data_IF_727277652793
#
_entry.id   IF_727277652793
#
_cell.length_a   1.000
_cell.length_b   1.000
_cell.length_c   1.000
_cell.angle_alpha   90.00
_cell.angle_beta   90.00
_cell.angle_gamma   90.00
#
_symmetry.space_group_name_H-M   'P 1'
#
loop_
_entity.id
_entity.type
_entity.pdbx_description
1 polymer ?
#
# COMPACT_ATOMS: atom_id res chain seq x y z
N UNK A 1 13.02 -17.01 -14.55
CA UNK A 1 12.17 -16.93 -15.50
C UNK A 1 11.37 -17.18 -16.19
N UNK A 2 10.29 -16.59 -16.51
CA UNK A 2 8.68 -16.28 -16.50
C UNK A 2 8.54 -17.09 -17.83
N UNK A 3 7.82 -17.83 -17.97
CA UNK A 3 7.18 -19.02 -18.93
C UNK A 3 6.48 -18.50 -19.98
N UNK A 4 6.81 -18.45 -21.59
CA UNK A 4 6.25 -17.97 -22.42
C UNK A 4 4.85 -19.08 -21.95
N UNK A 5 3.79 -18.09 -23.11
CA UNK A 5 1.99 -19.19 -23.66
C UNK A 5 2.80 -20.29 -24.04
N UNK A 6 3.57 -20.26 -25.43
CA UNK A 6 4.09 -21.35 -26.38
C UNK A 6 4.53 -22.11 -25.37
N UNK A 7 5.28 -21.70 -24.34
CA UNK A 7 6.31 -22.80 -23.59
C UNK A 7 4.93 -24.03 -22.42
N UNK A 8 4.16 -22.84 -22.31
CA UNK A 8 2.90 -23.67 -21.24
C UNK A 8 2.03 -24.73 -22.26
N UNK A 9 1.70 -24.29 -23.53
CA UNK A 9 1.13 -24.62 -24.31
C UNK A 9 1.63 -26.48 -24.90
N UNK A 10 3.04 -26.48 -25.11
CA UNK A 10 3.92 -27.27 -24.82
C UNK A 10 3.56 -28.20 -23.35
N UNK A 11 3.67 -28.06 -22.27
CA UNK A 11 4.13 -28.30 -20.57
C UNK A 11 1.94 -28.97 -20.91
N UNK A 12 1.50 -28.02 -21.32
CA UNK A 12 0.18 -28.56 -20.98
C UNK A 12 -0.35 -29.73 -22.01
N UNK A 13 0.15 -29.86 -23.07
CA UNK A 13 -0.31 -30.48 -24.38
C UNK A 13 0.94 -31.94 -23.60
N UNK A 14 1.84 -32.24 -23.11
CA UNK A 14 2.29 -33.45 -22.68
C UNK A 14 1.59 -33.72 -21.43
N UNK A 15 0.66 -32.87 -20.20
CA UNK A 15 0.19 -33.31 -19.15
C UNK A 15 -0.71 -34.26 -19.71
N UNK A 16 -1.91 -33.41 -20.67
CA UNK A 16 -2.74 -34.34 -21.19
C UNK A 16 -2.76 -35.27 -22.05
N UNK A 17 -1.87 -35.55 -22.47
CA UNK A 17 -1.31 -37.02 -23.54
C UNK A 17 -1.05 -38.10 -21.80
N UNK A 18 -0.58 -37.94 -20.99
CA UNK A 18 -0.05 -38.83 -19.84
C UNK A 18 -1.55 -38.72 -18.91
N UNK A 19 -1.92 -38.06 -18.98
CA UNK A 19 -3.45 -38.00 -18.04
C UNK A 19 -4.21 -39.01 -19.41
N UNK A 20 -3.99 -39.29 -20.25
CA UNK A 20 -4.59 -40.25 -21.29
C UNK A 20 -5.93 -39.73 -21.75
N UNK A 21 -6.06 -38.22 -21.98
CA UNK A 21 -7.18 -37.11 -22.19
C UNK A 21 -6.89 -37.28 -23.77
N UNK A 22 -8.20 -37.18 -24.38
CA UNK A 22 -8.44 -37.14 -25.23
C UNK A 22 -8.39 -35.27 -26.18
N UNK A 23 -7.66 -34.92 -26.77
CA UNK A 23 -8.08 -33.69 -27.05
C UNK A 23 -7.51 -33.36 -28.70
N UNK A 24 -8.24 -32.26 -29.28
CA UNK A 24 -8.18 -31.58 -30.45
C UNK A 24 -7.47 -30.28 -30.19
N UNK A 25 -6.44 -30.18 -30.85
CA UNK A 25 -5.78 -28.79 -30.72
C UNK A 25 -6.70 -27.79 -31.60
N UNK A 26 -6.84 -26.73 -31.44
CA UNK A 26 -7.07 -25.70 -31.85
C UNK A 26 -6.62 -24.12 -32.21
N UNK A 27 -6.08 -23.78 -32.83
CA UNK A 27 -5.81 -22.25 -33.26
C UNK A 27 -6.79 -21.44 -33.19
N UNK A 28 -6.87 -20.58 -32.25
CA UNK A 28 -8.01 -19.55 -32.56
C UNK A 28 -7.17 -18.19 -32.33
N UNK A 29 -7.66 -17.16 -32.49
CA UNK A 29 -7.27 -15.90 -32.16
C UNK A 29 -8.39 -15.14 -31.37
N UNK A 30 -7.57 -14.44 -30.16
CA UNK A 30 -8.13 -13.90 -29.07
C UNK A 30 -8.53 -12.67 -29.60
N UNK A 31 -9.10 -12.07 -30.39
CA UNK A 31 -9.56 -10.54 -29.62
C UNK A 31 -9.78 -10.21 -28.61
N UNK A 32 -8.63 -9.09 -28.36
CA UNK A 32 -9.07 -8.63 -26.89
C UNK A 32 -9.39 -7.14 -27.36
N UNK A 33 -11.21 -7.78 -27.91
CA UNK A 33 -12.46 -6.44 -27.96
C UNK A 33 -12.96 -6.49 -26.54
N UNK A 34 -11.86 -6.47 -25.65
CA UNK A 34 -12.64 -5.76 -23.96
C UNK A 34 -11.39 -4.32 -24.03
N UNK A 35 -12.49 -3.73 -23.99
CA UNK A 35 -11.58 -2.01 -23.49
C UNK A 35 -11.09 -2.35 -22.40
N UNK A 36 -10.02 -2.63 -22.03
CA UNK A 36 -9.75 -2.53 -20.89
C UNK A 36 -10.11 -1.52 -19.73
N UNK A 37 -11.04 -1.02 -19.65
CA UNK A 37 -10.99 -0.11 -18.38
C UNK A 37 -10.50 -0.22 -17.09
N UNK A 38 -9.30 0.70 -17.06
CA UNK A 38 -8.40 0.75 -15.61
C UNK A 38 -9.88 1.86 -15.08
N UNK A 39 -10.38 1.06 -14.28
CA UNK A 39 -11.18 2.01 -13.57
C UNK A 39 -10.55 2.00 -12.05
N UNK A 40 -10.24 3.20 -11.60
CA UNK A 40 -10.14 3.06 -10.41
C UNK A 40 -10.94 3.24 -9.45
N UNK A 41 -11.45 2.31 -8.72
CA UNK A 41 -11.83 2.28 -7.98
C UNK A 41 -11.51 3.46 -6.56
N UNK A 42 -12.45 4.23 -6.34
CA UNK A 42 -12.14 4.86 -5.23
C UNK A 42 -12.35 4.27 -3.72
N UNK A 43 -11.05 3.91 -3.48
CA UNK A 43 -11.06 3.41 -1.81
C UNK A 43 -11.62 4.85 -1.11
N UNK A 44 -12.66 4.64 0.01
CA UNK A 44 -12.86 5.20 0.83
C UNK A 44 -12.51 4.99 2.22
N UNK A 45 -11.46 6.14 3.20
CA UNK A 45 -11.22 5.41 4.52
C UNK A 45 -12.14 6.84 5.14
N UNK A 46 -12.25 6.37 6.02
CA UNK A 46 -13.24 7.04 7.57
C UNK A 46 -11.66 7.90 8.17
N UNK A 47 -12.07 8.92 7.81
CA UNK A 47 -10.71 10.10 8.60
C UNK A 47 -11.14 10.43 10.06
N UNK A 48 -10.30 10.63 11.37
CA UNK A 48 -10.44 10.74 12.11
C UNK A 48 -9.96 12.61 11.73
N UNK A 49 -10.26 13.38 12.13
CA UNK A 49 -9.65 14.58 11.80
C UNK A 49 -10.14 15.16 13.09
N UNK A 50 -8.55 16.28 13.03
CA UNK A 50 -8.41 16.84 14.42
C UNK A 50 -8.35 18.37 14.04
N UNK A 51 -9.09 19.63 14.36
CA UNK A 51 -8.87 20.94 13.92
C UNK A 51 -8.12 21.25 15.47
N UNK A 52 -6.72 22.05 14.98
CA UNK A 52 -5.99 22.38 16.22
C UNK A 52 -5.94 23.95 15.69
N UNK A 53 -6.53 24.80 16.83
CA UNK A 53 -6.27 26.52 17.22
C UNK A 53 -5.44 26.81 17.83
N UNK A 54 -5.06 26.22 18.54
CA UNK A 54 -3.68 27.05 20.06
C UNK A 54 -2.67 25.75 20.29
N UNK A 55 -1.23 26.22 20.24
CA UNK A 55 -0.76 27.41 20.11
C UNK A 55 -0.76 28.11 18.92
N UNK A 56 -1.24 26.77 17.78
CA UNK A 56 -1.00 27.38 16.23
C UNK A 56 -2.06 26.51 15.68
N UNK A 57 -2.67 26.53 14.66
CA UNK A 57 -3.58 26.61 13.54
C UNK A 57 -2.74 25.80 12.45
N UNK A 58 -3.44 24.38 12.90
CA UNK A 58 -3.48 23.18 11.44
C UNK A 58 -4.68 22.22 11.52
N UNK A 59 -4.26 21.42 10.77
CA UNK A 59 -5.11 20.24 11.06
C UNK A 59 -4.37 19.08 10.52
N UNK A 60 -4.91 17.61 11.40
CA UNK A 60 -4.38 16.31 11.66
C UNK A 60 -5.52 15.52 11.12
N UNK A 61 -5.00 14.64 10.31
CA UNK A 61 -6.01 13.62 9.77
C UNK A 61 -5.56 12.60 9.92
N UNK A 62 -5.80 11.55 10.83
CA UNK A 62 -5.27 9.95 11.21
C UNK A 62 -6.42 8.86 10.39
N UNK A 63 -6.53 8.36 9.05
CA UNK A 63 -6.77 7.86 8.55
C UNK A 63 -6.35 6.06 8.32
N UNK A 64 -7.00 4.97 7.59
CA UNK A 64 -6.24 3.93 7.57
C UNK A 64 -6.34 3.10 6.06
N UNK A 65 -5.54 3.14 5.30
CA UNK A 65 -5.08 2.74 4.02
C UNK A 65 -5.26 0.83 4.16
N UNK A 66 -6.20 0.12 2.87
CA UNK A 66 -6.12 -0.89 3.12
C UNK A 66 -5.62 -1.30 1.36
N UNK A 67 -4.42 -1.73 1.07
CA UNK A 67 -4.20 -1.99 -0.17
C UNK A 67 -4.03 -3.51 -0.41
N UNK A 68 -4.31 -4.19 0.72
CA UNK A 68 -4.53 -5.41 0.01
C UNK A 68 -5.39 -6.40 1.86
N UNK A 69 -6.20 -7.29 0.97
CA UNK A 69 -6.95 -7.85 2.23
C UNK A 69 -5.93 -8.57 3.52
N UNK A 70 -5.77 -7.52 4.70
CA UNK A 70 -5.55 -7.89 5.91
C UNK A 70 -4.22 -6.61 6.05
N UNK A 71 -3.91 -6.12 4.91
CA UNK A 71 -3.02 -4.87 5.46
C UNK A 71 -3.86 -3.48 5.79
N UNK A 72 -3.34 -3.47 7.09
CA UNK A 72 -3.98 -1.88 7.49
C UNK A 72 -3.09 -1.03 7.49
N UNK A 73 -2.65 0.32 6.94
CA UNK A 73 -1.24 1.23 7.13
C UNK A 73 -2.33 1.95 7.89
N UNK A 74 -1.73 2.96 8.80
CA UNK A 74 -2.24 3.89 9.11
C UNK A 74 -1.20 5.38 8.95
N UNK A 75 -2.17 6.01 8.45
CA UNK A 75 -1.56 7.66 7.97
C UNK A 75 -1.92 8.75 8.85
N UNK A 76 -0.63 9.60 9.20
CA UNK A 76 -0.77 10.78 9.43
C UNK A 76 -0.76 11.73 8.95
N UNK A 77 -1.71 12.43 8.04
CA UNK A 77 -1.68 13.42 7.55
C UNK A 77 -2.03 14.72 7.82
N UNK A 78 -0.71 15.89 8.29
CA UNK A 78 -1.34 17.36 8.73
C UNK A 78 -1.03 17.70 7.93
N UNK A 79 -2.09 19.02 7.54
CA UNK A 79 -2.53 20.09 6.52
C UNK A 79 -2.09 21.58 7.74
N UNK A 80 -1.94 22.44 6.51
CA UNK A 80 -1.36 23.57 6.90
C UNK A 80 -0.56 23.95 7.60
N UNK A 81 0.30 23.38 6.97
CA UNK A 81 2.13 23.80 7.61
C UNK A 81 2.70 25.05 7.56
N UNK A 82 3.02 25.72 8.23
CA UNK A 82 3.34 26.86 8.01
C UNK A 82 5.06 27.22 8.95
N UNK A 83 5.74 27.78 8.38
CA UNK A 83 6.77 28.41 9.08
C UNK A 83 6.90 28.65 10.43
N UNK A 84 5.30 29.28 11.20
CA UNK A 84 5.30 29.61 12.29
C UNK A 84 4.39 28.32 13.34
N UNK A 85 4.03 27.42 12.59
CA UNK A 85 3.82 26.06 13.72
C UNK A 85 4.61 25.13 13.39
N UNK A 86 5.87 25.25 12.63
CA UNK A 86 6.96 23.72 12.27
C UNK A 86 6.74 23.46 13.78
N UNK A 87 7.51 24.06 14.64
CA UNK A 87 7.71 24.18 15.65
C UNK A 87 6.44 23.12 16.64
N UNK A 88 5.63 23.37 16.89
CA UNK A 88 4.45 23.01 17.30
C UNK A 88 4.31 21.61 17.02
N UNK A 89 4.37 21.67 15.45
CA UNK A 89 4.07 20.25 14.99
C UNK A 89 5.01 19.38 15.41
N UNK A 90 6.55 19.35 15.12
CA UNK A 90 7.49 18.73 15.84
C UNK A 90 7.92 17.94 17.07
N UNK A 91 7.18 19.32 18.20
CA UNK A 91 7.11 18.80 19.58
C UNK A 91 5.65 17.72 19.48
N UNK A 92 4.15 18.16 19.03
CA UNK A 92 3.43 17.38 18.77
C UNK A 92 3.73 15.67 18.77
N UNK A 93 4.21 15.09 17.33
CA UNK A 93 4.77 14.63 16.76
C UNK A 93 5.86 13.86 17.68
N UNK A 94 6.75 14.51 18.00
CA UNK A 94 7.40 13.96 19.24
C UNK A 94 7.27 13.21 19.97
N UNK A 95 6.05 14.05 20.82
CA UNK A 95 5.54 13.55 21.81
C UNK A 95 4.56 12.60 22.21
N UNK A 96 3.91 11.98 20.60
CA UNK A 96 3.35 11.85 20.18
C UNK A 96 3.46 10.07 19.68
N UNK A 97 5.15 10.14 19.00
CA UNK A 97 5.76 9.25 19.23
C UNK A 97 5.97 8.45 20.51
N UNK A 98 6.57 9.06 21.07
CA UNK A 98 6.70 8.98 22.62
C UNK A 98 5.78 7.73 23.52
N UNK A 99 4.53 8.91 23.21
CA UNK A 99 3.51 7.78 24.06
C UNK A 99 3.04 6.45 23.32
N UNK A 100 3.53 6.40 21.96
CA UNK A 100 2.90 4.93 21.48
C UNK A 100 4.10 3.56 22.22
N UNK A 101 5.09 4.48 22.85
CA UNK A 101 5.94 3.01 23.42
C UNK A 101 6.25 2.66 22.16
N UNK A 102 6.36 2.80 20.87
CA UNK A 102 7.42 2.03 20.00
C UNK A 102 7.86 3.37 18.92
N UNK A 103 8.91 2.87 17.96
CA UNK A 103 8.93 3.78 16.84
C UNK A 103 7.72 3.73 15.82
N UNK A 104 7.00 5.16 15.19
CA UNK A 104 6.04 5.10 14.38
C UNK A 104 6.52 4.61 12.89
N UNK A 105 7.60 4.10 12.61
CA UNK A 105 7.68 3.71 11.72
C UNK A 105 8.31 1.95 11.47
N UNK A 106 8.02 1.36 12.95
CA UNK A 106 8.40 0.35 13.40
C UNK A 106 6.95 -0.95 12.74
N UNK A 107 6.89 -1.08 11.17
CA UNK A 107 6.08 -2.09 10.86
C UNK A 107 6.34 -3.76 11.63
N UNK A 108 5.62 -4.18 12.40
CA UNK A 108 5.43 -5.63 12.89
C UNK A 108 5.77 -6.39 11.35
N UNK A 109 6.56 -7.65 11.67
CA UNK A 109 7.03 -8.87 10.48
C UNK A 109 5.66 -8.99 9.80
N UNK A 110 4.93 -9.11 10.55
CA UNK A 110 3.26 -9.76 9.99
C UNK A 110 2.84 -8.92 8.86
N UNK A 111 2.62 -7.30 9.13
CA UNK A 111 2.46 -6.74 8.37
C UNK A 111 2.69 -6.35 7.42
N UNK A 112 4.33 -6.36 7.28
CA UNK A 112 5.58 -6.18 6.68
C UNK A 112 5.16 -7.33 5.55
N UNK A 113 4.36 -8.42 6.18
CA UNK A 113 4.06 -9.67 4.64
C UNK A 113 3.31 -9.81 4.25
N UNK A 114 2.41 -8.87 4.93
CA UNK A 114 0.69 -8.77 4.45
C UNK A 114 0.78 -7.69 3.79
N UNK A 115 1.39 -6.59 3.62
CA UNK A 115 1.68 -5.07 3.15
C UNK A 115 2.41 -5.18 1.89
N UNK A 116 3.28 -6.54 1.59
CA UNK A 116 4.18 -6.52 0.54
C UNK A 116 5.71 -5.92 0.92
N UNK A 117 6.23 -6.91 1.41
CA UNK A 117 7.57 -6.83 1.64
C UNK A 117 8.75 -5.19 1.51
N UNK A 118 8.43 -5.18 0.08
CA UNK A 118 8.59 -4.53 -0.83
C UNK A 118 7.87 -2.85 -0.88
N UNK A 119 6.58 -2.76 -0.32
CA UNK A 119 5.91 -1.37 -0.57
C UNK A 119 6.69 -0.13 -0.22
N UNK A 120 6.36 0.94 -1.12
CA UNK A 120 7.78 1.75 -1.12
C UNK A 120 7.22 2.54 0.20
N UNK A 121 5.99 2.37 0.42
CA UNK A 121 5.73 3.07 1.99
C UNK A 121 6.26 2.79 3.32
N UNK A 122 6.68 1.45 3.21
CA UNK A 122 7.61 1.34 4.61
C UNK A 122 9.33 1.75 4.12
N UNK A 123 9.67 1.65 3.41
CA UNK A 123 10.99 2.43 3.01
C UNK A 123 10.63 3.69 3.26
N UNK A 124 9.61 4.62 2.85
CA UNK A 124 9.29 5.89 2.98
C UNK A 124 8.98 6.49 4.27
N UNK A 125 8.70 5.52 5.06
CA UNK A 125 8.11 5.71 6.59
C UNK A 125 9.10 6.57 7.33
N UNK A 126 10.23 5.85 7.08
CA UNK A 126 11.44 5.88 8.36
C UNK A 126 12.13 7.34 7.64
N UNK A 127 11.94 7.43 6.46
CA UNK A 127 12.67 8.77 5.95
C UNK A 127 11.62 9.85 6.23
N UNK A 128 10.14 9.79 6.30
CA UNK A 128 9.66 11.14 6.29
C UNK A 128 9.63 11.27 8.00
N UNK A 129 9.78 10.07 8.70
CA UNK A 129 10.04 10.79 10.20
C UNK A 129 11.41 10.96 10.33
N UNK A 130 11.97 11.03 9.74
CA UNK A 130 13.59 11.64 10.12
C UNK A 130 13.13 13.11 9.59
N UNK A 131 12.12 13.40 8.66
CA UNK A 131 12.27 15.18 8.35
C UNK A 131 11.87 16.01 10.03
N UNK A 132 10.99 14.88 10.72
CA UNK A 132 10.49 15.36 11.78
C UNK A 132 11.81 15.19 12.76
N UNK A 133 12.59 14.90 12.96
CA UNK A 133 13.81 15.02 13.85
C UNK A 133 13.43 13.06 14.67
N UNK A 134 12.81 12.21 13.99
CA UNK A 134 12.24 11.04 14.77
C UNK A 134 13.06 10.11 13.85
#
# INVERSE_FOLDING_TARGET
MWMSSREAAVLMRRTLEELGYSFRRDATEKAFTSIMVLVPIPQFSYVFQFIVFEPSKFLINLYDTRPRHGAIFHHIEIKGIDEGNLKDIKKLLNEFSRRMGRKPYEFPLSQRFQGGFLSGEFFSAKRRWSLWGI
#
